data_IF_023869361523
#
_entry.id   IF_023869361523
#
_cell.length_a   1.000
_cell.length_b   1.000
_cell.length_c   1.000
_cell.angle_alpha   90.00
_cell.angle_beta   90.00
_cell.angle_gamma   90.00
#
_symmetry.space_group_name_H-M   'P 1'
#
loop_
_entity.id
_entity.type
_entity.pdbx_description
1 polymer ?
#
# COMPACT_ATOMS: atom_id res chain seq x y z
N UNK A 1 23.86 -0.10 28.57
CA UNK A 1 22.78 0.67 28.26
C UNK A 1 22.59 -0.18 26.78
N UNK A 2 21.00 -0.73 26.53
CA UNK A 2 20.98 -1.42 25.26
C UNK A 2 20.01 -0.59 24.42
N UNK A 3 20.56 -0.25 23.25
CA UNK A 3 19.68 1.05 22.12
C UNK A 3 18.13 0.48 22.02
N UNK A 4 17.54 0.16 22.88
CA UNK A 4 15.77 0.63 22.29
C UNK A 4 15.83 1.59 21.27
N UNK A 5 15.92 1.42 19.62
CA UNK A 5 15.79 2.39 18.85
C UNK A 5 14.37 0.88 17.87
N UNK A 6 13.43 1.66 17.46
CA UNK A 6 12.23 0.57 17.07
C UNK A 6 12.45 0.91 15.43
N UNK A 7 13.79 0.56 14.85
CA UNK A 7 13.72 1.12 13.24
C UNK A 7 14.63 0.13 12.57
N UNK A 8 14.34 -0.10 12.02
CA UNK A 8 15.73 -1.21 10.92
C UNK A 8 16.23 -0.31 10.06
N UNK A 9 17.77 -0.44 10.40
CA UNK A 9 18.96 -0.33 9.73
C UNK A 9 18.65 -0.38 7.99
N UNK A 10 18.94 0.00 6.69
CA UNK A 10 18.68 -0.39 5.54
C UNK A 10 19.87 0.38 4.59
N UNK A 11 20.59 -0.49 4.51
CA UNK A 11 21.72 -0.32 3.26
C UNK A 11 21.53 -0.25 1.64
N UNK A 12 21.82 0.63 1.15
CA UNK A 12 21.51 0.00 -0.37
C UNK A 12 22.29 0.60 -1.34
N UNK A 13 22.69 -0.05 -2.15
CA UNK A 13 23.65 0.08 -3.64
C UNK A 13 23.34 -0.42 -5.06
N UNK A 14 23.65 0.35 -5.52
CA UNK A 14 23.22 0.30 -7.37
C UNK A 14 23.80 -1.30 -7.69
N UNK A 15 22.99 -1.68 -8.43
CA UNK A 15 23.06 -3.56 -8.65
C UNK A 15 24.20 -3.51 -9.52
N UNK A 16 24.38 -2.45 -10.25
CA UNK A 16 25.97 -2.24 -11.50
C UNK A 16 26.51 -0.94 -10.82
N UNK A 17 27.79 -0.55 -10.45
CA UNK A 17 28.06 0.12 -10.26
C UNK A 17 28.39 1.55 -11.43
N UNK A 18 27.98 0.92 -11.74
CA UNK A 18 28.36 2.06 -13.69
C UNK A 18 27.04 2.38 -13.59
N UNK A 19 26.24 1.92 -13.29
CA UNK A 19 24.77 3.28 -13.05
C UNK A 19 25.13 4.44 -11.99
N UNK A 20 25.66 4.15 -11.26
CA UNK A 20 26.00 5.64 -10.66
C UNK A 20 27.09 6.75 -10.96
N UNK A 21 27.32 6.64 -12.15
CA UNK A 21 27.89 7.40 -13.09
C UNK A 21 27.29 8.59 -12.93
N UNK A 22 28.11 9.86 -12.71
CA UNK A 22 27.63 11.15 -12.40
C UNK A 22 26.73 11.55 -11.35
N UNK A 23 26.44 10.96 -10.68
CA UNK A 23 25.83 10.84 -9.41
C UNK A 23 26.65 11.97 -8.28
N UNK A 24 26.71 12.51 -7.47
CA UNK A 24 27.35 13.21 -6.57
C UNK A 24 27.28 13.15 -5.06
N UNK A 25 28.29 12.69 -4.29
CA UNK A 25 27.73 12.96 -3.16
C UNK A 25 27.12 14.42 -2.17
N UNK A 26 25.98 13.77 -1.90
CA UNK A 26 24.83 14.82 -1.53
C UNK A 26 23.46 14.82 -2.25
N UNK A 27 23.61 13.92 -2.87
CA UNK A 27 22.67 13.82 -3.61
C UNK A 27 21.21 13.19 -2.24
N UNK A 28 19.75 13.13 -2.53
CA UNK A 28 18.76 12.65 -1.52
C UNK A 28 18.63 11.11 -2.80
N UNK A 29 18.08 10.39 -2.17
CA UNK A 29 17.22 9.54 -2.86
C UNK A 29 16.52 9.06 -2.34
N UNK A 30 14.91 8.37 -2.62
CA UNK A 30 13.76 7.65 -1.86
C UNK A 30 13.87 6.31 -2.53
N UNK A 31 13.53 5.65 -1.32
CA UNK A 31 14.09 4.13 -1.49
C UNK A 31 12.59 3.65 -0.98
N UNK A 32 12.06 2.78 -1.84
CA UNK A 32 11.08 2.18 -1.89
C UNK A 32 10.98 0.53 -1.52
N UNK A 33 10.62 0.12 -0.13
CA UNK A 33 10.80 -1.36 -0.13
C UNK A 33 9.32 -1.95 -0.11
N UNK A 34 9.23 -2.78 -1.22
CA UNK A 34 7.97 -3.71 -1.51
C UNK A 34 8.08 -4.95 -0.64
N UNK A 35 6.77 -4.88 0.38
CA UNK A 35 7.19 -6.47 0.92
C UNK A 35 6.43 -7.21 0.24
N UNK A 36 5.64 -7.05 -0.21
CA UNK A 36 4.19 -8.14 -0.65
C UNK A 36 3.98 -7.66 -2.57
N UNK A 37 3.64 -8.11 -3.37
CA UNK A 37 3.13 -8.33 -4.17
C UNK A 37 1.63 -8.83 -4.84
N UNK A 38 0.67 -8.23 -4.92
CA UNK A 38 -0.54 -9.13 -5.45
C UNK A 38 -0.81 -8.49 -6.68
N UNK A 39 -1.27 -9.20 -7.68
CA UNK A 39 -1.43 -9.47 -8.83
C UNK A 39 -2.84 -9.82 -9.33
N UNK A 40 -3.55 -9.26 -9.79
CA UNK A 40 -5.05 -9.44 -10.42
C UNK A 40 -6.07 -10.13 -9.14
N UNK A 41 -5.78 -9.00 -8.10
CA UNK A 41 -6.62 -9.11 -6.96
C UNK A 41 -7.98 -8.30 -7.01
N UNK A 42 -9.14 -8.06 -6.55
CA UNK A 42 -9.82 -7.05 -6.02
C UNK A 42 -9.55 -5.86 -5.42
N UNK A 43 -9.19 -4.97 -5.59
CA UNK A 43 -8.51 -3.33 -4.75
C UNK A 43 -9.54 -2.38 -4.91
N UNK A 44 -9.33 -1.64 -4.01
CA UNK A 44 -10.15 -0.10 -3.52
C UNK A 44 -9.26 0.74 -3.84
N UNK A 45 -9.75 1.97 -3.70
CA UNK A 45 -8.68 3.12 -2.92
C UNK A 45 -9.10 2.79 -1.88
N UNK A 46 -7.58 3.77 -1.08
CA UNK A 46 -7.65 3.10 0.19
C UNK A 46 -8.24 4.63 0.76
N UNK A 47 -8.47 5.40 0.19
CA UNK A 47 -9.46 6.56 0.65
C UNK A 47 -10.82 6.21 0.34
N UNK A 48 -11.02 5.36 0.17
CA UNK A 48 -12.29 4.89 0.21
C UNK A 48 -12.96 4.22 1.74
N UNK A 49 -11.78 3.18 2.01
CA UNK A 49 -11.87 2.71 3.63
C UNK A 49 -11.83 3.49 4.75
N UNK A 50 -13.18 3.27 5.20
CA UNK A 50 -13.58 3.95 6.71
C UNK A 50 -12.83 3.14 7.61
N UNK A 51 -12.56 3.38 8.92
CA UNK A 51 -11.84 3.42 10.30
C UNK A 51 -13.00 1.62 10.51
N UNK A 52 -12.42 1.41 10.90
CA UNK A 52 -12.44 -0.72 10.92
C UNK A 52 -12.54 -1.60 9.67
N UNK A 53 -12.38 -0.98 8.82
CA UNK A 53 -12.67 -1.52 7.47
C UNK A 53 -13.64 -1.55 6.57
N UNK A 54 -13.84 -0.08 6.70
CA UNK A 54 -15.61 -0.44 6.55
C UNK A 54 -15.50 0.74 5.09
N UNK A 55 -16.57 0.07 4.14
CA UNK A 55 -16.51 0.99 3.00
C UNK A 55 -18.64 1.35 2.57
N UNK A 56 -18.68 2.61 2.15
CA UNK A 56 -20.19 2.72 1.47
C UNK A 56 -20.18 2.03 0.21
N UNK A 57 -21.31 1.27 0.22
CA UNK A 57 -21.47 0.51 -0.84
C UNK A 57 -22.65 1.22 -1.94
N UNK A 58 -22.79 1.72 -3.00
CA UNK A 58 -24.14 1.81 -3.41
C UNK A 58 -25.18 0.82 -3.89
N UNK A 59 -26.26 0.75 -3.31
CA UNK A 59 -27.73 0.28 -3.28
C UNK A 59 -28.56 0.97 -3.93
N UNK A 60 -28.48 0.98 -5.49
CA UNK A 60 -29.84 1.88 -5.70
C UNK A 60 -29.65 3.30 -5.26
N UNK A 61 -30.41 3.88 -4.65
CA UNK A 61 -30.50 5.58 -4.21
C UNK A 61 -29.87 5.77 -3.00
N UNK A 62 -29.20 4.25 -2.03
CA UNK A 62 -28.99 4.26 -0.70
C UNK A 62 -27.33 3.91 -0.80
N UNK A 63 -26.84 4.19 0.27
CA UNK A 63 -24.97 3.80 0.88
C UNK A 63 -25.19 3.24 1.57
N UNK A 64 -24.80 1.78 1.74
CA UNK A 64 -25.13 0.70 2.64
C UNK A 64 -23.46 0.41 3.19
N UNK A 65 -23.47 0.79 4.61
CA UNK A 65 -22.47 0.35 4.74
C UNK A 65 -21.77 -1.15 4.79
N UNK A 66 -20.45 -1.60 4.76
CA UNK A 66 -20.28 -2.82 4.52
C UNK A 66 -19.03 -3.07 5.28
N UNK A 67 -18.09 -4.31 5.88
CA UNK A 67 -17.02 -3.84 6.36
C UNK A 67 -16.25 -5.19 5.75
N UNK A 68 -15.15 -4.61 4.96
CA UNK A 68 -14.52 -5.32 4.59
C UNK A 68 -13.52 -6.07 4.95
N UNK A 69 -13.10 -7.42 4.94
CA UNK A 69 -11.70 -8.38 4.65
C UNK A 69 -10.73 -7.68 3.84
N UNK A 70 -9.44 -7.24 4.16
CA UNK A 70 -8.79 -6.55 3.32
C UNK A 70 -7.02 -7.45 3.64
N UNK A 71 -6.47 -7.17 2.66
CA UNK A 71 -5.18 -7.51 2.39
C UNK A 71 -3.89 -7.15 2.27
N UNK A 72 -2.93 -7.29 1.41
CA UNK A 72 -1.98 -6.22 1.57
C UNK A 72 -2.40 -4.60 0.89
N UNK A 73 -1.80 -3.49 1.48
CA UNK A 73 -2.08 -2.28 0.99
C UNK A 73 -1.68 -1.13 1.22
N UNK A 74 -0.97 -0.52 0.11
CA UNK A 74 -0.27 0.68 -0.29
C UNK A 74 -1.13 2.02 0.09
N UNK A 75 -0.23 3.44 -0.11
CA UNK A 75 -1.08 4.72 0.17
C UNK A 75 -2.29 4.88 -0.98
N UNK A 76 -2.32 4.12 -2.01
CA UNK A 76 -3.17 4.09 -3.46
C UNK A 76 -4.79 3.05 -2.89
N UNK A 77 -3.82 1.76 -3.24
CA UNK A 77 -4.77 0.64 -2.97
C UNK A 77 -5.02 -0.24 -2.19
N UNK A 78 -6.00 -0.45 -1.38
CA UNK A 78 -6.20 -1.97 -0.42
C UNK A 78 -6.94 -3.14 -1.29
N UNK A 79 -5.55 -4.33 -0.81
CA UNK A 79 -6.51 -5.18 -1.05
C UNK A 79 -7.91 -5.58 -0.68
N UNK A 80 -8.83 -6.25 -1.48
CA UNK A 80 -10.05 -6.64 -0.74
C UNK A 80 -10.26 -8.41 -1.20
N UNK A 81 -10.15 -9.02 -0.06
CA UNK A 81 -9.94 -10.40 0.32
C UNK A 81 -11.42 -11.04 0.26
N UNK A 82 -12.23 -10.39 1.09
CA UNK A 82 -14.15 -10.41 0.81
C UNK A 82 -14.87 -9.58 1.18
N UNK A 83 -16.12 -9.43 0.89
CA UNK A 83 -17.15 -8.37 1.13
C UNK A 83 -17.42 -7.30 0.14
N UNK A 84 -16.81 -7.43 -1.00
CA UNK A 84 -16.73 -6.77 -2.49
C UNK A 84 -17.02 -7.85 -3.38
N UNK A 85 -17.97 -7.29 -4.59
CA UNK A 85 -17.58 -7.80 -5.87
C UNK A 85 -17.43 -7.21 -6.73
N UNK A 86 -16.41 -7.47 -7.69
CA UNK A 86 -16.00 -6.28 -8.92
C UNK A 86 -17.54 -5.89 -9.32
N UNK A 87 -17.00 -4.49 -9.81
CA UNK A 87 -18.21 -3.58 -10.40
C UNK A 87 -19.18 -3.28 -9.37
N UNK A 88 -19.12 -3.61 -7.92
CA UNK A 88 -19.45 -2.64 -7.25
C UNK A 88 -19.04 -1.05 -6.67
N UNK A 89 -19.72 -0.20 -6.33
CA UNK A 89 -19.34 0.90 -6.51
C UNK A 89 -19.33 1.33 -5.17
N UNK A 90 -18.70 2.10 -4.49
CA UNK A 90 -18.57 2.82 -3.58
C UNK A 90 -17.94 3.92 -3.82
#
# INVERSE_FOLDING_TARGET
>A
VEKQARTVAVDVDFADPAEAHGMLVGYSTDVEIVLATRAEVLRVPTGALREGGKVLVVEGDTLVERTLRTGVANWEFTEVVSGLAAGERI
#
